data_IF_720016794633
#
_entry.id   IF_720016794633
#
_cell.length_a   1.000
_cell.length_b   1.000
_cell.length_c   1.000
_cell.angle_alpha   90.00
_cell.angle_beta   90.00
_cell.angle_gamma   90.00
#
_symmetry.space_group_name_H-M   'P 1'
#
loop_
_entity.id
_entity.type
_entity.pdbx_description
1 polymer ?
#
# COMPACT_ATOMS: atom_id res chain seq x y z
N UNK A 1 -53.92 -49.83 -31.45
CA UNK A 1 -54.55 -48.89 -29.94
C UNK A 1 -53.91 -49.39 -29.21
N UNK A 2 -52.63 -48.21 -28.95
CA UNK A 2 -52.96 -47.36 -27.74
C UNK A 2 -52.76 -47.79 -26.11
N UNK A 3 -51.76 -47.54 -25.67
CA UNK A 3 -50.71 -46.18 -25.43
C UNK A 3 -50.02 -46.51 -24.25
N UNK A 4 -48.82 -46.09 -24.11
CA UNK A 4 -47.71 -45.57 -23.89
C UNK A 4 -48.16 -44.71 -22.95
N UNK A 5 -47.98 -44.72 -20.92
CA UNK A 5 -47.66 -43.55 -20.42
C UNK A 5 -46.43 -43.96 -19.03
N UNK A 6 -45.38 -43.35 -19.72
CA UNK A 6 -44.76 -43.08 -18.41
C UNK A 6 -44.77 -42.34 -17.31
N UNK A 7 -44.12 -42.48 -15.98
CA UNK A 7 -43.92 -41.81 -14.93
C UNK A 7 -42.36 -42.22 -14.73
N UNK A 8 -41.43 -41.42 -14.56
CA UNK A 8 -40.54 -40.79 -14.03
C UNK A 8 -39.90 -41.26 -12.76
N UNK A 9 -38.33 -42.12 -13.20
CA UNK A 9 -37.61 -41.85 -11.84
C UNK A 9 -37.35 -41.15 -10.99
N UNK A 10 -37.33 -41.06 -9.89
CA UNK A 10 -36.77 -40.14 -8.53
C UNK A 10 -35.09 -39.27 -9.00
N UNK A 11 -35.06 -38.00 -9.88
CA UNK A 11 -34.12 -37.32 -9.52
C UNK A 11 -33.16 -37.05 -8.03
N UNK A 12 -31.99 -37.53 -8.44
CA UNK A 12 -31.31 -37.15 -7.24
C UNK A 12 -31.48 -35.63 -6.30
N UNK A 13 -31.59 -35.28 -5.22
CA UNK A 13 -31.21 -34.06 -4.55
C UNK A 13 -29.85 -33.35 -4.71
N UNK A 14 -29.79 -32.57 -5.74
CA UNK A 14 -28.41 -31.78 -6.06
C UNK A 14 -28.96 -30.63 -5.59
N UNK A 15 -28.11 -31.10 -4.20
CA UNK A 15 -27.73 -29.37 -3.43
C UNK A 15 -26.97 -28.60 -4.14
N UNK A 16 -27.74 -27.53 -4.94
CA UNK A 16 -26.97 -26.71 -5.13
C UNK A 16 -26.56 -25.67 -3.74
N UNK A 17 -24.99 -26.19 -3.55
CA UNK A 17 -24.40 -25.12 -2.56
C UNK A 17 -24.36 -23.69 -3.48
N UNK A 18 -25.79 -22.66 -3.52
CA UNK A 18 -25.15 -21.14 -2.93
C UNK A 18 -24.60 -20.70 -1.79
N UNK A 19 -23.19 -20.71 -2.82
CA UNK A 19 -22.27 -20.05 -1.82
C UNK A 19 -23.34 -18.16 -1.84
N UNK A 20 -23.26 -17.88 -0.49
CA UNK A 20 -23.73 -16.61 -0.50
C UNK A 20 -22.22 -16.03 -1.04
N UNK A 21 -21.90 -14.87 -2.39
CA UNK A 21 -21.34 -14.49 -2.74
C UNK A 21 -21.32 -13.67 -1.32
N UNK A 22 -21.11 -13.34 -0.24
CA UNK A 22 -21.11 -12.35 1.07
C UNK A 22 -20.23 -11.14 -0.37
N UNK A 23 -21.37 -9.87 -0.23
CA UNK A 23 -21.03 -8.66 -0.70
C UNK A 23 -20.16 -8.03 0.16
N UNK A 24 -18.79 -8.79 -0.09
CA UNK A 24 -17.33 -7.56 0.02
C UNK A 24 -17.50 -6.30 -0.45
N UNK A 25 -18.05 -5.30 0.05
CA UNK A 25 -18.65 -4.31 0.36
C UNK A 25 -17.37 -3.25 -0.71
N UNK A 26 -17.46 -2.81 -1.41
CA UNK A 26 -16.52 -2.42 -2.80
C UNK A 26 -15.62 -1.29 -1.67
N UNK A 27 -16.66 -1.05 -0.59
CA UNK A 27 -15.55 -0.27 0.70
C UNK A 27 -14.46 -0.61 0.97
N UNK A 28 -14.59 -2.14 1.24
CA UNK A 28 -13.06 -2.83 1.65
C UNK A 28 -11.58 -3.23 1.22
N UNK A 29 -12.27 -2.48 -0.35
CA UNK A 29 -9.97 -2.28 -1.35
C UNK A 29 -9.99 -0.56 -1.27
N UNK A 30 -10.95 -0.08 -1.00
CA UNK A 30 -10.53 1.77 -0.94
C UNK A 30 -9.56 2.03 0.29
N UNK A 31 -8.53 2.89 0.14
CA UNK A 31 -8.31 3.36 1.50
C UNK A 31 -9.04 4.65 1.68
N UNK A 32 -9.14 4.80 3.05
CA UNK A 32 -10.24 5.70 3.69
C UNK A 32 -9.61 6.33 4.68
N UNK A 33 -10.15 7.64 5.08
CA UNK A 33 -9.23 7.85 6.51
C UNK A 33 -9.29 7.53 7.41
N UNK A 34 -9.98 6.35 7.54
CA UNK A 34 -10.19 5.95 8.88
C UNK A 34 -9.46 4.93 8.85
N UNK A 35 -8.49 4.35 8.06
CA UNK A 35 -7.27 3.28 7.23
C UNK A 35 -5.98 4.24 8.01
N UNK A 36 -6.04 4.95 9.03
CA UNK A 36 -4.72 5.83 9.38
C UNK A 36 -4.87 6.19 10.44
N UNK A 37 -4.17 5.85 11.55
CA UNK A 37 -4.12 6.66 12.50
C UNK A 37 -4.87 7.92 13.07
N UNK A 38 -5.59 8.26 14.44
CA UNK A 38 -5.76 9.36 14.61
C UNK A 38 -4.88 10.75 15.02
N UNK A 39 -5.36 11.65 14.03
CA UNK A 39 -4.73 12.94 14.13
C UNK A 39 -4.16 12.86 12.34
N UNK A 40 -4.32 11.67 11.80
CA UNK A 40 -3.56 11.85 10.19
C UNK A 40 -4.64 13.01 9.65
N UNK A 41 -4.41 13.55 8.61
CA UNK A 41 -5.06 14.44 7.36
C UNK A 41 -4.81 13.78 6.24
N UNK A 42 -6.21 13.58 5.82
CA UNK A 42 -6.15 13.41 4.43
C UNK A 42 -4.84 11.98 4.17
N UNK A 43 -4.93 10.90 4.45
CA UNK A 43 -3.95 9.96 4.53
C UNK A 43 -2.62 10.78 4.96
N UNK A 44 -2.25 11.41 5.50
CA UNK A 44 -1.05 11.45 5.83
C UNK A 44 -0.39 12.15 7.36
N UNK A 45 0.63 11.82 7.83
CA UNK A 45 0.93 12.43 9.45
C UNK A 45 1.24 14.13 9.05
N UNK A 46 0.62 14.86 10.37
CA UNK A 46 1.10 15.97 10.10
C UNK A 46 2.30 16.55 10.02
N UNK A 47 2.98 15.87 9.86
CA UNK A 47 4.65 16.37 9.87
C UNK A 47 5.11 15.54 8.75
N UNK A 48 4.19 15.15 7.53
CA UNK A 48 4.72 14.35 6.53
C UNK A 48 5.22 15.54 5.64
N UNK A 49 5.63 15.69 4.64
CA UNK A 49 6.21 16.37 3.13
C UNK A 49 6.78 18.18 3.78
N UNK A 50 6.81 18.00 5.44
CA UNK A 50 7.71 19.10 6.07
C UNK A 50 9.04 18.87 6.14
N UNK A 51 10.08 19.69 4.99
CA UNK A 51 11.51 19.13 5.52
C UNK A 51 12.15 20.01 6.66
N UNK A 52 13.09 18.67 7.27
CA UNK A 52 13.40 18.89 8.59
C UNK A 52 15.27 18.27 8.15
N UNK A 53 15.90 19.00 8.94
CA UNK A 53 17.54 19.15 9.17
C UNK A 53 18.23 17.96 9.51
N UNK A 54 17.19 17.21 10.31
CA UNK A 54 17.78 15.53 10.65
C UNK A 54 16.41 14.25 10.97
N UNK A 55 17.00 13.13 9.92
CA UNK A 55 15.82 12.18 9.78
C UNK A 55 14.98 12.12 11.01
N UNK A 56 13.81 11.81 10.76
CA UNK A 56 13.11 11.43 11.76
C UNK A 56 13.53 9.35 12.19
N UNK A 57 13.53 8.67 13.25
CA UNK A 57 13.57 7.54 13.06
C UNK A 57 12.02 6.73 12.62
N UNK A 58 12.38 5.68 11.61
CA UNK A 58 11.25 5.46 11.14
C UNK A 58 10.36 4.67 11.75
N UNK A 59 9.27 4.27 11.49
CA UNK A 59 8.18 4.07 12.57
C UNK A 59 7.27 3.02 11.50
N UNK A 60 7.51 1.78 12.45
CA UNK A 60 6.88 0.73 11.49
C UNK A 60 5.42 0.64 12.96
N UNK A 61 3.84 1.24 12.39
CA UNK A 61 2.69 0.92 13.06
C UNK A 61 1.86 -0.28 12.66
N UNK A 62 1.48 -1.12 13.18
CA UNK A 62 0.28 -1.59 12.94
C UNK A 62 -0.67 -0.66 13.88
N UNK A 63 -1.78 -0.35 12.52
CA UNK A 63 -3.42 0.19 12.65
C UNK A 63 -4.34 -0.79 12.79
N UNK A 64 -4.92 -0.93 14.55
CA UNK A 64 -5.98 -1.97 14.17
C UNK A 64 -7.37 -0.74 14.12
N UNK A 65 -8.03 -1.40 13.60
CA UNK A 65 -9.66 -0.96 13.97
C UNK A 65 -10.31 -2.40 13.80
N UNK A 66 -11.75 -2.45 14.14
CA UNK A 66 -12.74 -3.61 14.04
C UNK A 66 -12.50 -3.52 12.21
N UNK A 67 -12.52 -4.86 11.73
CA UNK A 67 -12.55 -5.27 10.13
C UNK A 67 -11.29 -4.92 9.69
N UNK A 68 -10.19 -3.74 9.93
CA UNK A 68 -9.46 -3.25 9.37
C UNK A 68 -8.06 -3.30 10.31
N UNK A 69 -6.91 -3.94 9.62
CA UNK A 69 -5.53 -3.86 9.94
C UNK A 69 -5.05 -3.29 8.86
N UNK A 70 -4.12 -2.14 9.00
CA UNK A 70 -3.09 -1.67 8.20
C UNK A 70 -1.86 -1.46 8.75
N UNK A 71 -0.91 -2.29 8.10
CA UNK A 71 0.98 -1.57 8.04
C UNK A 71 1.22 -0.23 7.29
N UNK A 72 1.60 0.85 8.65
CA UNK A 72 2.19 1.70 7.92
C UNK A 72 3.73 2.32 8.46
N UNK A 73 4.46 2.28 7.28
CA UNK A 73 5.48 2.69 7.51
C UNK A 73 6.04 4.39 7.47
N UNK A 74 6.53 4.50 8.09
CA UNK A 74 6.57 6.22 7.94
C UNK A 74 8.15 6.57 8.14
N UNK A 75 8.95 7.33 7.28
CA UNK A 75 10.59 7.27 7.04
C UNK A 75 10.43 8.33 6.40
N UNK A 76 12.01 8.87 6.51
CA UNK A 76 12.48 9.88 5.89
C UNK A 76 13.24 9.79 4.81
N UNK A 77 12.95 10.51 3.78
CA UNK A 77 13.81 10.88 2.16
C UNK A 77 14.71 12.01 2.54
N UNK A 78 16.16 11.50 2.03
CA UNK A 78 17.03 12.65 1.73
C UNK A 78 17.16 13.44 0.81
N UNK A 79 17.35 14.45 0.61
CA UNK A 79 16.75 15.60 -0.76
C UNK A 79 18.01 15.78 -0.60
N UNK A 80 18.21 16.66 -1.67
CA UNK A 80 19.37 16.72 -2.60
C UNK A 80 20.17 18.41 -2.03
N UNK A 81 19.26 18.38 -1.04
CA UNK A 81 19.62 19.91 -0.26
C UNK A 81 20.44 19.46 1.26
N UNK A 82 20.30 18.01 1.12
CA UNK A 82 20.97 17.63 2.59
C UNK A 82 19.34 17.77 3.74
N UNK A 83 18.35 18.32 3.62
CA UNK A 83 17.35 18.06 3.96
C UNK A 83 16.73 16.54 3.72
N UNK A 84 15.97 16.39 5.28
CA UNK A 84 15.10 15.39 5.11
C UNK A 84 13.43 15.63 4.98
N UNK A 85 12.57 14.69 4.19
CA UNK A 85 11.71 14.55 3.79
C UNK A 85 10.33 13.68 4.32
N UNK A 86 9.99 13.55 5.88
CA UNK A 86 9.25 12.60 6.15
C UNK A 86 8.24 11.97 5.32
N UNK A 87 7.34 10.80 5.05
CA UNK A 87 6.58 10.23 4.43
C UNK A 87 6.31 9.16 4.90
N UNK A 88 4.69 9.30 4.84
CA UNK A 88 3.88 7.67 5.59
C UNK A 88 2.95 7.20 4.24
N UNK A 89 3.36 5.65 4.15
CA UNK A 89 3.14 4.88 3.79
C UNK A 89 2.14 3.87 4.27
N UNK A 90 0.97 3.23 3.44
CA UNK A 90 0.34 1.93 3.83
C UNK A 90 1.32 0.96 2.91
N UNK A 91 1.89 0.06 4.04
CA UNK A 91 2.50 -1.45 3.12
C UNK A 91 1.43 -2.16 2.55
N UNK A 92 1.45 -2.52 1.42
CA UNK A 92 -0.30 -3.34 0.95
C UNK A 92 0.52 -4.14 0.11
N UNK A 93 0.77 -5.14 0.35
CA UNK A 93 0.63 -6.70 -0.78
C UNK A 93 0.43 -6.91 -1.73
N UNK A 94 -1.17 -6.21 -1.56
CA UNK A 94 -2.11 -6.89 -3.46
C UNK A 94 -1.28 -5.59 -3.80
N UNK A 95 -0.62 -4.51 -3.96
CA UNK A 95 -0.12 -3.91 -4.94
C UNK A 95 1.67 -3.96 -5.09
N UNK A 96 1.66 -4.44 -6.83
CA UNK A 96 2.76 -5.11 -7.39
C UNK A 96 4.03 -4.01 -7.51
N UNK A 97 4.34 -2.65 -7.30
CA UNK A 97 5.37 -1.88 -7.96
C UNK A 97 5.71 -1.67 -6.48
N UNK A 98 6.79 -1.30 -6.20
CA UNK A 98 7.79 -1.09 -5.44
C UNK A 98 7.03 0.49 -4.84
N UNK A 99 6.77 1.66 -4.67
CA UNK A 99 6.25 2.85 -4.81
C UNK A 99 5.13 3.37 -5.22
N UNK A 100 4.04 3.76 -4.69
CA UNK A 100 2.96 4.49 -5.16
C UNK A 100 2.58 5.67 -4.21
N UNK A 101 3.05 6.95 -5.09
CA UNK A 101 3.37 8.14 -4.79
C UNK A 101 1.70 8.90 -4.56
N UNK A 102 1.24 9.78 -3.91
CA UNK A 102 0.06 10.81 -4.30
C UNK A 102 0.82 11.65 -4.90
N UNK A 103 0.17 12.32 -5.90
CA UNK A 103 0.59 13.83 -6.33
C UNK A 103 1.25 14.83 -5.49
N UNK A 104 0.84 15.30 -4.59
CA UNK A 104 1.96 15.78 -3.62
C UNK A 104 3.59 15.43 -3.43
N UNK A 105 3.69 14.10 -3.25
CA UNK A 105 4.61 13.11 -2.78
C UNK A 105 5.54 13.47 -4.27
N UNK A 106 5.19 13.14 -5.03
CA UNK A 106 5.84 13.09 -6.49
C UNK A 106 6.10 14.47 -6.34
N UNK A 107 5.52 16.32 -6.53
CA UNK A 107 5.73 17.18 -6.33
C UNK A 107 7.35 17.19 -5.65
N UNK A 108 6.75 16.89 -4.53
CA UNK A 108 7.89 17.19 -2.98
C UNK A 108 9.33 17.05 -3.47
N UNK A 109 9.25 15.37 -3.88
CA UNK A 109 10.47 14.54 -3.75
C UNK A 109 11.11 14.85 -4.89
N UNK A 110 10.29 15.72 -6.25
CA UNK A 110 11.23 16.18 -7.70
C UNK A 110 11.38 17.24 -7.25
N UNK A 111 11.05 17.97 -6.36
CA UNK A 111 11.61 19.39 -6.60
C UNK A 111 12.69 19.35 -5.27
N UNK A 112 13.05 17.85 -4.78
CA UNK A 112 13.86 18.13 -3.55
C UNK A 112 14.86 17.19 -4.34
N UNK A 113 14.88 17.12 -5.93
CA UNK A 113 15.89 16.01 -6.45
C UNK A 113 15.82 14.45 -6.42
N UNK A 114 14.63 13.66 -6.05
CA UNK A 114 14.76 12.27 -5.84
C UNK A 114 14.20 11.50 -6.57
N UNK A 115 12.91 12.01 -7.19
CA UNK A 115 12.29 11.59 -8.63
C UNK A 115 13.50 11.56 -9.43
N UNK A 116 13.65 10.49 -10.27
CA UNK A 116 14.36 10.47 -11.63
C UNK A 116 13.89 10.03 -13.07
N UNK A 117 13.92 10.31 -14.04
CA UNK A 117 13.20 9.64 -14.77
C UNK A 117 14.83 8.59 -15.95
N UNK A 118 14.09 7.37 -16.83
CA UNK A 118 15.24 6.72 -17.20
C UNK A 118 15.00 7.34 -18.82
N UNK A 119 15.67 6.81 -19.94
CA UNK A 119 15.58 7.31 -21.24
C UNK A 119 14.01 6.73 -22.07
N UNK A 120 13.57 6.02 -20.99
CA UNK A 120 12.10 5.85 -21.40
C UNK A 120 10.78 6.05 -21.16
N UNK A 121 11.03 7.09 -19.99
CA UNK A 121 10.24 8.07 -19.21
C UNK A 121 9.87 7.63 -18.12
N UNK A 122 10.24 6.51 -17.56
CA UNK A 122 9.88 6.03 -16.54
C UNK A 122 10.66 6.03 -15.17
N UNK A 123 9.87 6.86 -14.27
CA UNK A 123 9.98 7.57 -12.97
C UNK A 123 10.56 6.79 -12.18
N UNK A 124 11.29 6.71 -11.42
CA UNK A 124 12.29 5.75 -10.38
C UNK A 124 12.96 6.72 -9.51
N UNK A 125 13.42 6.19 -7.91
CA UNK A 125 14.00 6.83 -6.79
C UNK A 125 15.46 6.10 -7.27
N UNK A 126 16.41 6.41 -6.71
CA UNK A 126 17.74 5.77 -6.59
C UNK A 126 18.05 5.59 -5.23
N UNK A 127 18.85 4.35 -4.88
CA UNK A 127 19.71 4.45 -3.64
C UNK A 127 18.82 4.05 -2.42
N UNK A 128 17.46 3.51 -3.27
CA UNK A 128 16.30 3.07 -1.99
C UNK A 128 17.46 1.16 -1.62
N UNK A 129 18.14 1.58 -0.38
CA UNK A 129 18.94 0.30 0.06
C UNK A 129 20.39 -0.07 -0.80
N UNK A 130 20.76 1.08 -1.73
CA UNK A 130 21.45 0.53 -2.76
C UNK A 130 20.87 0.12 -3.96
N UNK A 131 19.32 -0.25 -4.30
CA UNK A 131 18.89 -0.75 -5.08
C UNK A 131 17.87 0.56 -6.19
N UNK A 132 17.41 0.85 -7.22
CA UNK A 132 16.54 1.57 -7.69
C UNK A 132 15.04 0.71 -7.63
N UNK A 133 14.20 1.85 -7.68
CA UNK A 133 13.03 1.76 -6.72
C UNK A 133 11.90 2.48 -7.80
N UNK A 134 10.86 1.50 -8.76
CA UNK A 134 10.07 2.06 -9.78
C UNK A 134 9.34 3.08 -8.83
N UNK A 135 8.65 4.20 -9.01
CA UNK A 135 7.60 5.04 -8.71
C UNK A 135 6.26 4.94 -9.76
N UNK A 136 5.44 4.68 -9.08
CA UNK A 136 4.05 5.06 -10.09
C UNK A 136 3.19 6.33 -9.13
N UNK A 137 2.15 6.32 -9.82
CA UNK A 137 1.01 7.34 -9.57
C UNK A 137 0.26 6.63 -8.29
N UNK A 138 -0.45 6.63 -7.40
CA UNK A 138 -1.16 6.35 -6.41
C UNK A 138 -2.36 5.88 -7.16
N UNK A 139 -3.38 4.62 -7.40
CA UNK A 139 -4.62 4.43 -7.91
C UNK A 139 -5.33 5.46 -7.68
N UNK A 140 -6.71 6.19 -8.27
CA UNK A 140 -7.38 7.30 -8.20
C UNK A 140 -8.43 6.56 -6.88
N UNK A 141 -8.26 5.34 -6.91
CA UNK A 141 -8.83 5.01 -5.60
C UNK A 141 -8.40 4.79 -4.40
N UNK A 142 -6.92 5.19 -3.83
CA UNK A 142 -6.12 5.24 -2.77
C UNK A 142 -5.49 6.32 -2.96
N UNK A 143 -5.72 7.84 -3.82
CA UNK A 143 -5.53 9.22 -3.52
C UNK A 143 -6.52 9.33 -2.07
N UNK A 144 -5.72 10.77 -1.18
CA UNK A 144 -4.07 10.93 -1.76
C UNK A 144 -3.03 10.05 -1.18
N UNK A 145 -3.46 9.17 -0.22
CA UNK A 145 -2.41 7.91 0.01
C UNK A 145 -1.28 7.88 -0.88
N UNK A 146 0.11 7.35 0.12
CA UNK A 146 1.24 6.67 -0.48
C UNK A 146 1.06 5.50 -0.78
N UNK A 147 1.27 4.50 -1.32
CA UNK A 147 2.02 3.10 -1.18
C UNK A 147 2.93 1.95 -0.91
N UNK A 148 3.56 1.55 -0.13
CA UNK A 148 5.03 0.79 -0.29
C UNK A 148 4.23 -0.71 -0.59
N UNK A 149 4.38 -1.01 -2.25
CA UNK A 149 3.74 -2.30 -2.39
C UNK A 149 4.88 -3.57 -2.42
N UNK A 150 4.46 -4.93 -2.86
CA UNK A 150 4.62 -5.70 -2.08
C UNK A 150 6.41 -6.36 -3.00
N UNK A 151 6.49 -5.73 -3.97
CA UNK A 151 7.87 -5.24 -4.48
C UNK A 151 9.43 -4.99 -3.33
N UNK A 152 8.78 -3.90 -2.95
CA UNK A 152 9.79 -2.98 -2.08
C UNK A 152 9.57 -3.34 -0.73
N UNK A 153 8.41 -3.83 -0.13
CA UNK A 153 8.38 -4.81 1.37
C UNK A 153 9.23 -5.94 1.19
N UNK A 154 9.43 -6.95 -0.14
CA UNK A 154 10.45 -7.99 -0.22
C UNK A 154 12.13 -7.51 -0.49
N UNK A 155 11.98 -6.33 -1.14
CA UNK A 155 13.44 -6.15 -1.15
C UNK A 155 14.08 -5.78 -0.02
N UNK A 156 13.32 -4.87 1.19
CA UNK A 156 13.54 -4.43 2.10
C UNK A 156 13.28 -5.29 3.57
N UNK A 157 13.01 -6.93 3.19
CA UNK A 157 12.61 -8.04 3.76
C UNK A 157 11.73 -7.90 4.91
N UNK A 158 10.57 -7.30 4.62
CA UNK A 158 9.34 -7.19 5.56
C UNK A 158 8.90 -8.16 6.23
N UNK A 159 8.62 -8.42 7.44
CA UNK A 159 8.24 -9.48 8.14
C UNK A 159 7.44 -9.12 8.95
N UNK A 160 5.99 -10.01 9.21
CA UNK A 160 5.07 -9.09 9.86
C UNK A 160 5.36 -10.31 11.47
N UNK A 161 5.28 -9.94 12.49
CA UNK A 161 5.03 -10.10 13.73
C UNK A 161 3.67 -9.85 14.51
N UNK A 162 3.86 -10.55 16.06
CA UNK A 162 2.59 -10.65 16.55
C UNK A 162 2.02 -8.89 17.02
N UNK A 163 3.14 -8.13 16.75
CA UNK A 163 2.56 -6.52 17.34
C UNK A 163 2.42 -5.69 16.00
N UNK A 164 3.19 -5.96 15.05
CA UNK A 164 3.13 -5.35 13.79
C UNK A 164 4.18 -5.89 12.57
N UNK A 165 5.08 -5.31 12.11
CA UNK A 165 6.15 -5.74 11.28
C UNK A 165 7.26 -5.34 11.06
N UNK A 166 8.38 -5.82 10.89
CA UNK A 166 9.65 -5.09 10.45
C UNK A 166 10.55 -5.34 9.48
N UNK A 167 11.65 -4.71 9.24
CA UNK A 167 12.64 -5.08 7.73
C UNK A 167 13.40 -5.12 8.31
N UNK A 168 14.29 -6.42 7.94
CA UNK A 168 15.50 -6.96 8.33
C UNK A 168 16.40 -6.37 7.87
N UNK A 169 16.49 -5.46 6.39
CA UNK A 169 17.53 -4.26 6.08
C UNK A 169 17.48 -3.34 6.79
N UNK A 170 19.02 -2.92 7.24
CA UNK A 170 19.45 -1.49 7.85
C UNK A 170 19.11 -0.52 6.87
N UNK A 171 18.00 0.95 7.47
CA UNK A 171 18.20 2.07 6.93
C UNK A 171 17.33 2.63 7.78
N UNK A 172 17.43 3.99 8.02
CA UNK A 172 17.67 5.16 8.72
C UNK A 172 16.83 5.90 7.94
N UNK A 173 17.10 5.96 6.82
CA UNK A 173 15.95 7.09 5.50
C UNK A 173 16.60 6.41 4.52
N UNK A 174 15.63 7.04 3.18
CA UNK A 174 15.85 6.51 1.80
C UNK A 174 16.35 7.89 1.08
#
# INVERSE_FOLDING_TARGET
MSTFNETSAGAESGGLLMMEESQVSQGDLLLQDADFPDGYVHMAHPDDYKPIDTPLPKTCLLHQKIGHWRLILRISFLLANGKYLPISFICDTGEPYDFYFSELAVEKLTAGGRVKEDDIGNAYLDNIVGRKAAVRETPYTHKPGNILGLRMMLKLGCKLTESGFEFTESFEYF
#
